data_IF_278508827340
#
_entry.id   IF_278508827340
#
_cell.length_a   1.000
_cell.length_b   1.000
_cell.length_c   1.000
_cell.angle_alpha   90.00
_cell.angle_beta   90.00
_cell.angle_gamma   90.00
#
_symmetry.space_group_name_H-M   'P 1'
#
loop_
_entity.id
_entity.type
_entity.pdbx_description
1 polymer ?
#
# COMPACT_ATOMS: atom_id res chain seq x y z
N UNK A 1 -15.11 5.74 -2.20
CA UNK A 1 -14.54 4.75 -3.19
C UNK A 1 -15.45 3.95 -3.57
N UNK A 2 -15.62 2.75 -2.69
CA UNK A 2 -17.11 1.79 -3.06
C UNK A 2 -17.93 1.93 -3.58
N UNK A 3 -18.66 3.54 -3.85
CA UNK A 3 -19.77 3.47 -4.68
C UNK A 3 -19.32 3.94 -6.04
N UNK A 4 -17.94 4.44 -6.23
CA UNK A 4 -17.42 4.55 -7.43
C UNK A 4 -16.88 3.37 -8.33
N UNK A 5 -16.03 2.19 -7.76
CA UNK A 5 -15.97 0.94 -7.77
C UNK A 5 -17.44 0.24 -8.72
N UNK A 6 -18.51 0.33 -7.47
CA UNK A 6 -19.81 0.00 -8.43
C UNK A 6 -20.27 0.25 -9.39
N UNK A 7 -20.01 1.84 -9.48
CA UNK A 7 -20.56 2.92 -10.50
C UNK A 7 -20.01 2.46 -11.82
N UNK A 8 -18.43 1.86 -11.89
CA UNK A 8 -17.76 1.07 -12.62
C UNK A 8 -18.53 -0.22 -13.29
N UNK A 9 -19.26 -1.36 -12.82
CA UNK A 9 -19.58 -2.46 -12.34
C UNK A 9 -19.05 -3.43 -12.11
N UNK A 10 -17.98 -3.04 -11.07
CA UNK A 10 -17.55 -3.96 -9.71
C UNK A 10 -18.04 -4.34 -8.98
N UNK A 11 -18.03 -5.83 -8.69
CA UNK A 11 -17.89 -6.01 -7.53
C UNK A 11 -17.41 -6.01 -6.42
N UNK A 12 -17.87 -4.93 -5.24
CA UNK A 12 -16.82 -4.41 -4.46
C UNK A 12 -17.13 -5.14 -2.57
N UNK A 13 -16.31 -5.69 -2.31
CA UNK A 13 -15.85 -5.77 -1.07
C UNK A 13 -14.72 -5.03 -0.10
N UNK A 14 -15.70 -4.38 1.15
CA UNK A 14 -14.56 -3.76 2.26
C UNK A 14 -14.67 -4.66 3.44
N UNK A 15 -13.60 -4.08 3.57
CA UNK A 15 -13.11 -4.48 5.09
C UNK A 15 -12.12 -2.98 5.72
N UNK A 16 -12.40 -2.88 7.02
CA UNK A 16 -11.87 -1.89 7.68
C UNK A 16 -11.16 -2.08 8.81
N UNK A 17 -10.81 -3.89 8.59
CA UNK A 17 -9.80 -4.16 9.97
C UNK A 17 -9.53 -5.63 9.87
N UNK A 18 -9.17 -6.65 10.63
CA UNK A 18 -8.67 -7.74 10.26
C UNK A 18 -9.78 -8.66 10.03
N UNK A 19 -10.82 -8.46 11.22
CA UNK A 19 -11.70 -9.69 11.34
C UNK A 19 -12.65 -9.22 10.65
N UNK A 20 -12.89 -8.33 10.08
CA UNK A 20 -13.64 -8.23 8.81
C UNK A 20 -13.44 -8.83 7.33
N UNK A 21 -11.77 -8.65 7.35
CA UNK A 21 -11.11 -9.14 6.39
C UNK A 21 -11.50 -10.30 6.46
N UNK A 22 -10.98 -10.84 7.53
CA UNK A 22 -11.19 -12.79 7.74
C UNK A 22 -12.85 -13.46 7.34
N UNK A 23 -13.72 -12.21 7.32
CA UNK A 23 -14.62 -12.91 7.55
C UNK A 23 -15.28 -13.19 5.71
N UNK A 24 -14.66 -12.40 4.68
CA UNK A 24 -14.83 -12.37 3.18
C UNK A 24 -14.40 -13.75 2.68
N UNK A 25 -15.25 -13.86 1.95
CA UNK A 25 -15.15 -15.00 1.34
C UNK A 25 -14.22 -14.29 -0.05
N UNK A 26 -13.20 -14.88 -0.25
CA UNK A 26 -11.94 -14.44 -1.29
C UNK A 26 -11.22 -15.57 -2.17
N UNK A 27 -12.28 -16.73 -2.17
CA UNK A 27 -12.01 -17.97 -3.00
C UNK A 27 -11.65 -18.13 -4.19
N UNK A 28 -12.60 -16.99 -4.92
CA UNK A 28 -12.61 -16.71 -6.19
C UNK A 28 -11.54 -15.75 -6.52
N UNK A 29 -10.64 -15.16 -5.68
CA UNK A 29 -9.58 -14.09 -6.07
C UNK A 29 -9.75 -13.10 -5.99
N UNK A 30 -9.24 -12.27 -6.40
CA UNK A 30 -9.55 -10.35 -6.49
C UNK A 30 -8.94 -10.01 -8.05
N UNK A 31 -9.78 -9.37 -8.64
CA UNK A 31 -9.20 -8.84 -10.07
C UNK A 31 -8.09 -7.40 -9.36
N UNK A 32 -8.89 -6.68 -8.64
CA UNK A 32 -8.24 -5.09 -8.31
C UNK A 32 -8.41 -4.76 -6.54
N UNK A 33 -7.02 -4.85 -5.70
CA UNK A 33 -7.01 -4.29 -4.79
C UNK A 33 -6.56 -2.47 -4.26
N UNK A 34 -7.02 -1.96 -3.68
CA UNK A 34 -7.03 -0.85 -3.08
C UNK A 34 -6.57 -0.71 -1.67
N UNK A 35 -5.40 -0.44 -1.41
CA UNK A 35 -5.34 -0.03 -0.08
C UNK A 35 -5.42 1.38 0.64
N UNK A 36 -6.35 2.06 1.05
CA UNK A 36 -6.88 3.51 1.22
C UNK A 36 -5.69 3.44 2.54
N UNK A 37 -5.46 4.96 2.88
CA UNK A 37 -4.70 5.27 4.16
C UNK A 37 -6.08 4.82 5.37
N UNK A 38 -5.23 4.99 6.48
CA UNK A 38 -5.78 3.82 7.75
C UNK A 38 -5.64 5.76 8.51
N UNK A 39 -7.03 6.15 9.31
CA UNK A 39 -7.39 7.22 10.21
C UNK A 39 -6.51 6.49 11.54
N UNK A 40 -5.55 6.87 11.96
CA UNK A 40 -4.98 6.10 13.29
C UNK A 40 -5.11 7.38 14.17
N UNK A 41 -5.93 6.88 15.75
CA UNK A 41 -5.69 7.96 16.46
C UNK A 41 -4.38 7.64 17.86
N UNK A 42 -3.16 7.89 17.61
CA UNK A 42 -1.90 7.80 18.02
C UNK A 42 -2.04 7.84 19.64
N UNK A 43 -1.96 6.47 20.29
CA UNK A 43 -2.28 6.14 21.82
C UNK A 43 -0.52 6.14 22.32
N UNK A 44 -0.71 6.90 23.58
CA UNK A 44 0.53 6.46 24.47
C UNK A 44 1.02 7.82 25.70
N UNK A 45 1.82 7.58 26.29
CA UNK A 45 2.09 8.90 27.26
C UNK A 45 3.25 9.47 26.81
N UNK A 46 3.76 8.92 26.21
CA UNK A 46 5.44 9.67 25.55
C UNK A 46 5.10 9.88 24.17
N UNK A 47 5.56 10.90 23.76
CA UNK A 47 5.77 10.99 22.12
C UNK A 47 6.67 9.95 21.22
N UNK A 48 7.21 9.62 21.81
CA UNK A 48 7.76 7.93 21.37
C UNK A 48 6.78 7.12 21.22
N UNK A 49 6.46 6.74 22.14
CA UNK A 49 4.72 6.17 22.46
C UNK A 49 3.78 5.93 21.39
N UNK A 50 3.49 7.15 21.49
CA UNK A 50 2.91 7.96 20.18
C UNK A 50 2.81 7.70 19.02
N UNK A 51 4.44 7.98 18.54
CA UNK A 51 5.00 7.50 17.19
C UNK A 51 4.95 6.11 16.86
N UNK A 52 5.44 5.04 17.84
CA UNK A 52 5.10 3.80 17.76
C UNK A 52 3.66 3.30 17.63
N UNK A 53 2.84 3.91 18.36
CA UNK A 53 1.59 3.57 17.99
C UNK A 53 0.82 3.77 16.55
N UNK A 54 0.97 5.31 16.06
CA UNK A 54 0.81 5.78 15.06
C UNK A 54 1.60 4.49 13.57
N UNK A 55 3.02 4.44 13.84
CA UNK A 55 3.47 3.77 12.70
C UNK A 55 2.82 2.10 12.72
N UNK A 56 2.77 1.56 13.66
CA UNK A 56 2.36 0.41 14.18
C UNK A 56 0.97 -0.16 13.57
N UNK A 57 0.20 0.74 13.89
CA UNK A 57 -1.36 0.27 13.45
C UNK A 57 -1.81 1.27 11.83
N UNK A 58 -0.61 2.01 11.74
CA UNK A 58 -1.07 2.49 10.75
C UNK A 58 -0.85 2.15 9.47
N UNK A 59 1.31 2.53 9.03
CA UNK A 59 1.91 1.84 8.29
C UNK A 59 2.28 0.37 8.47
N UNK A 60 2.88 -0.14 9.55
CA UNK A 60 3.30 -1.79 9.79
C UNK A 60 1.85 -2.60 9.68
N UNK A 61 0.65 -2.15 10.25
CA UNK A 61 -0.47 -2.83 9.82
C UNK A 61 -0.46 -3.22 8.68
N UNK A 62 -0.94 -2.08 7.62
CA UNK A 62 -0.64 -2.46 6.08
C UNK A 62 0.44 -3.04 5.27
N UNK A 63 1.32 -3.96 5.99
CA UNK A 63 2.39 -4.83 5.60
C UNK A 63 1.57 -5.70 5.99
N UNK A 64 1.11 -6.43 7.64
CA UNK A 64 0.49 -7.60 7.52
C UNK A 64 -0.84 -8.00 7.35
N UNK A 65 -1.53 -6.52 6.26
CA UNK A 65 -2.95 -6.42 5.92
C UNK A 65 -2.30 -7.21 4.34
N UNK A 66 -1.16 -6.60 3.93
CA UNK A 66 -0.95 -7.29 2.43
C UNK A 66 -0.56 -8.48 2.25
N UNK A 67 0.53 -9.36 3.14
CA UNK A 67 1.04 -10.39 3.85
C UNK A 67 -0.25 -11.88 3.61
N UNK A 68 -1.45 -11.37 4.11
CA UNK A 68 -1.84 -12.11 4.54
C UNK A 68 -3.02 -12.25 3.09
N UNK A 69 -2.73 -11.43 2.44
CA UNK A 69 -4.13 -11.18 1.09
C UNK A 69 -2.63 -11.80 -0.17
N UNK A 70 -1.53 -11.77 -0.03
CA UNK A 70 -0.86 -12.03 -1.44
C UNK A 70 -1.39 -13.13 -2.14
N UNK A 71 -1.67 -14.19 -1.11
CA UNK A 71 -2.35 -15.91 -2.06
C UNK A 71 -3.44 -15.39 -3.26
N UNK A 72 -4.36 -14.64 -2.43
CA UNK A 72 -5.45 -14.39 -3.46
C UNK A 72 -5.28 -13.20 -4.27
N UNK A 73 -4.40 -12.25 -3.72
CA UNK A 73 -3.58 -11.02 -5.02
C UNK A 73 -3.26 -11.71 -6.20
N UNK A 74 -2.86 -12.77 -6.15
CA UNK A 74 -1.82 -13.98 -7.46
C UNK A 74 -2.70 -14.11 -9.15
N UNK A 75 -3.93 -13.65 -8.67
CA UNK A 75 -5.11 -13.62 -10.08
C UNK A 75 -5.05 -12.08 -10.04
N UNK A 76 -5.00 -11.19 -9.32
CA UNK A 76 -5.41 -9.64 -9.26
C UNK A 76 -4.25 -8.97 -10.67
N UNK A 77 -4.96 -8.17 -11.30
CA UNK A 77 -4.71 -7.44 -12.21
C UNK A 77 -3.97 -6.02 -11.65
N UNK A 78 -4.28 -5.47 -10.72
CA UNK A 78 -4.05 -4.36 -9.92
C UNK A 78 -3.21 -4.46 -9.01
N UNK A 79 -2.67 -3.77 -7.71
CA UNK A 79 -2.48 -3.36 -6.43
C UNK A 79 -2.53 -2.07 -6.52
N UNK A 80 -3.30 -1.08 -5.55
CA UNK A 80 -2.70 0.19 -5.71
C UNK A 80 -2.94 1.03 -4.28
N UNK A 81 -1.40 1.05 -4.02
CA UNK A 81 -1.66 1.65 -2.61
C UNK A 81 -1.59 2.98 -1.96
N UNK A 82 -2.79 3.63 -1.45
CA UNK A 82 -3.21 5.19 -1.27
C UNK A 82 -1.85 5.20 -0.33
N UNK A 83 -1.23 6.48 -0.36
CA UNK A 83 -0.52 6.98 0.48
C UNK A 83 -1.25 8.27 1.76
N UNK A 84 -0.64 8.80 2.54
CA UNK A 84 -1.49 9.81 3.52
C UNK A 84 -2.21 9.36 4.54
N UNK A 85 -1.58 8.20 5.03
CA UNK A 85 -1.69 7.73 7.03
C UNK A 85 -1.19 9.13 7.19
N UNK A 86 -2.60 10.38 7.77
CA UNK A 86 -2.51 11.33 8.28
C UNK A 86 -2.60 11.16 9.97
N UNK A 87 -1.52 11.51 11.07
CA UNK A 87 -2.03 11.21 12.20
C UNK A 87 -3.40 12.30 12.43
N UNK A 88 -4.82 12.08 13.08
CA UNK A 88 -5.87 12.73 13.46
C UNK A 88 -5.91 13.73 14.12
N UNK A 89 -4.77 13.78 14.60
CA UNK A 89 -3.99 14.68 16.07
C UNK A 89 -2.81 15.83 15.29
N UNK A 90 -3.49 17.24 15.09
CA UNK A 90 -2.14 18.48 14.31
C UNK A 90 -0.88 18.05 15.49
N UNK A 91 -1.00 17.54 16.34
CA UNK A 91 -0.14 17.89 17.89
C UNK A 91 0.99 16.46 17.52
N UNK A 92 1.17 15.56 16.72
CA UNK A 92 2.65 14.67 16.37
C UNK A 92 2.96 15.49 15.19
N UNK A 93 4.64 15.26 15.25
CA UNK A 93 5.16 15.86 14.10
C UNK A 93 5.53 15.18 13.01
N UNK A 94 4.43 15.79 12.02
CA UNK A 94 4.42 14.54 10.78
C UNK A 94 5.50 14.49 9.83
N UNK A 95 6.42 13.39 9.59
CA UNK A 95 7.56 13.34 8.55
C UNK A 95 6.57 12.55 7.72
N UNK A 96 6.24 13.26 6.83
CA UNK A 96 5.76 12.62 5.71
C UNK A 96 6.21 11.77 4.40
N UNK A 97 7.80 12.57 4.57
CA UNK A 97 9.20 11.66 3.59
C UNK A 97 8.91 10.12 4.03
N UNK A 98 9.45 10.09 5.35
CA UNK A 98 9.98 8.82 5.74
C UNK A 98 8.51 8.13 5.87
N UNK A 99 7.29 8.16 6.11
CA UNK A 99 6.00 7.57 6.23
C UNK A 99 6.03 7.08 4.55
N UNK A 100 5.83 8.32 3.39
CA UNK A 100 6.06 7.55 2.37
C UNK A 100 7.21 6.40 1.85
N UNK A 101 8.76 6.43 2.32
CA UNK A 101 9.37 5.95 2.00
C UNK A 101 9.07 3.93 2.62
N UNK A 102 8.75 4.25 3.94
CA UNK A 102 7.98 3.11 4.06
C UNK A 102 7.29 2.29 3.17
N UNK A 103 5.89 3.47 2.50
CA UNK A 103 5.08 2.90 1.92
C UNK A 103 5.49 2.49 0.15
N UNK A 104 6.42 3.13 0.55
CA UNK A 104 7.25 2.47 -0.84
C UNK A 104 8.10 1.53 -0.39
N UNK A 105 8.68 1.09 0.23
CA UNK A 105 9.26 -0.04 0.57
C UNK A 105 8.61 -1.20 0.77
N UNK A 106 7.11 -1.16 1.09
CA UNK A 106 5.83 -1.95 0.82
C UNK A 106 5.75 -2.37 -0.19
N UNK A 107 5.43 -1.38 -1.55
CA UNK A 107 4.99 -1.24 -2.71
C UNK A 107 6.22 -2.38 -3.37
N UNK A 108 7.36 -2.57 -2.99
CA UNK A 108 8.63 -2.77 -3.71
C UNK A 108 8.69 -4.37 -3.73
N UNK A 109 8.38 -4.46 -2.07
CA UNK A 109 8.03 -5.34 -1.57
C UNK A 109 7.20 -6.69 -2.41
N UNK A 110 6.11 -5.95 -2.29
CA UNK A 110 4.64 -6.35 -2.94
C UNK A 110 4.94 -6.74 -4.33
N UNK A 111 5.69 -5.86 -5.21
CA UNK A 111 5.75 -5.83 -6.70
C UNK A 111 6.62 -7.10 -7.26
N UNK A 112 7.66 -7.35 -6.16
CA UNK A 112 8.94 -8.72 -5.69
C UNK A 112 7.77 -9.88 -5.88
N UNK A 113 7.05 -9.92 -5.07
CA UNK A 113 6.08 -10.91 -5.02
C UNK A 113 5.11 -11.61 -5.76
N UNK A 114 4.48 -10.51 -6.21
CA UNK A 114 3.89 -10.76 -7.27
C UNK A 114 4.01 -10.16 -9.05
N UNK A 115 5.53 -9.88 -9.16
CA UNK A 115 5.80 -10.42 -10.44
C UNK A 115 5.02 -11.18 -11.42
N UNK A 116 5.79 -12.80 -10.73
CA UNK A 116 5.47 -13.66 -11.34
C UNK A 116 4.03 -14.23 -11.76
N UNK A 117 3.45 -13.26 -11.76
CA UNK A 117 1.83 -13.11 -11.76
C UNK A 117 1.12 -12.27 -12.53
N UNK A 118 1.97 -11.20 -13.17
CA UNK A 118 2.15 -9.85 -13.96
C UNK A 118 1.33 -8.62 -12.96
N UNK A 119 1.15 -9.01 -12.06
CA UNK A 119 0.13 -7.98 -11.33
C UNK A 119 0.68 -6.45 -11.15
N UNK A 120 0.09 -5.53 -11.70
CA UNK A 120 0.39 -4.21 -11.72
C UNK A 120 0.45 -3.82 -10.04
N UNK A 121 1.79 -3.20 -9.42
CA UNK A 121 1.27 -2.26 -8.10
C UNK A 121 2.20 -1.34 -8.07
N UNK A 122 1.26 -0.47 -7.87
CA UNK A 122 1.44 0.95 -7.86
C UNK A 122 1.00 1.87 -6.47
N UNK A 123 1.57 2.78 -6.40
CA UNK A 123 1.46 4.37 -5.41
C UNK A 123 0.94 5.35 -6.08
N UNK A 124 -0.19 5.80 -5.37
CA UNK A 124 -0.83 6.54 -5.18
C UNK A 124 -1.22 7.64 -4.08
N UNK A 125 -1.04 9.01 -4.29
CA UNK A 125 -0.93 10.48 -3.94
C UNK A 125 -2.86 9.88 -3.43
N UNK A 126 -2.79 10.02 -2.11
CA UNK A 126 -4.08 10.08 -1.09
C UNK A 126 -5.30 11.30 -1.11
N UNK A 127 -4.14 12.76 -1.43
CA UNK A 127 -4.79 13.97 -1.97
C UNK A 127 -5.93 13.85 -3.07
N UNK A 128 -5.50 12.71 -3.73
CA UNK A 128 -6.57 12.07 -4.84
C UNK A 128 -7.69 12.19 -4.68
N UNK A 129 -8.60 12.55 -5.44
CA UNK A 129 -10.14 12.05 -5.52
C UNK A 129 -10.21 10.48 -5.67
N UNK A 130 -11.71 10.37 -5.45
CA UNK A 130 -11.83 8.67 -5.30
C UNK A 130 -11.74 8.38 -6.35
N UNK A 131 -12.82 9.50 -7.17
CA UNK A 131 -12.42 9.44 -9.01
C UNK A 131 -11.19 8.98 -10.01
N UNK A 132 -10.18 9.04 -9.45
CA UNK A 132 -9.13 9.57 -10.24
C UNK A 132 -8.43 8.15 -9.29
N UNK A 133 -8.67 8.12 -7.76
CA UNK A 133 -8.32 6.74 -7.50
C UNK A 133 -8.72 5.22 -7.99
N UNK A 134 -10.13 5.28 -8.33
CA UNK A 134 -10.75 3.94 -9.19
C UNK A 134 -10.35 4.20 -10.28
N UNK A 135 -9.59 5.24 -11.27
CA UNK A 135 -9.17 5.10 -13.04
C UNK A 135 -7.89 4.40 -12.51
N UNK A 136 -7.23 4.50 -11.44
CA UNK A 136 -6.16 3.95 -11.17
C UNK A 136 -6.17 2.34 -11.01
N UNK A 137 -6.50 1.96 -10.44
CA UNK A 137 -6.70 0.39 -10.18
C UNK A 137 -7.38 0.07 -11.44
N UNK A 138 -8.49 0.63 -11.67
CA UNK A 138 -9.20 0.18 -12.99
C UNK A 138 -7.82 -0.07 -14.32
N UNK A 139 -7.37 0.80 -14.71
CA UNK A 139 -6.90 0.84 -15.78
C UNK A 139 -5.28 0.94 -15.93
N UNK A 140 -4.64 0.11 -14.57
CA UNK A 140 -3.40 -0.67 -14.11
C UNK A 140 -2.13 0.79 -15.13
N UNK A 141 -2.25 1.92 -14.61
CA UNK A 141 -0.58 2.58 -14.58
C UNK A 141 -0.81 3.37 -16.01
N UNK A 142 -1.42 2.33 -17.23
CA UNK A 142 -1.51 3.30 -18.16
C UNK A 142 -2.03 4.64 -18.40
N UNK A 143 -2.00 5.22 -17.60
CA UNK A 143 -2.48 6.85 -17.20
C UNK A 143 -1.21 7.59 -17.94
N UNK A 144 -1.33 8.22 -18.76
CA UNK A 144 0.33 8.90 -19.07
C UNK A 144 0.37 10.07 -18.05
N UNK A 145 -0.72 10.44 -17.15
CA UNK A 145 -0.94 12.04 -15.89
C UNK A 145 -0.94 11.12 -15.05
N UNK A 146 -0.26 9.97 -14.35
CA UNK A 146 -0.04 9.24 -13.26
C UNK A 146 1.62 9.40 -12.69
N UNK A 147 1.29 11.07 -12.18
CA UNK A 147 1.79 11.22 -10.99
C UNK A 147 2.20 10.35 -10.02
N UNK A 148 3.26 9.48 -9.56
CA UNK A 148 3.31 8.44 -8.94
C UNK A 148 3.49 9.56 -7.39
N UNK A 149 3.48 9.32 -6.23
CA UNK A 149 4.28 9.62 -5.40
C UNK A 149 5.82 9.62 -5.46
N UNK A 150 6.15 11.37 -5.18
CA UNK A 150 7.46 11.45 -5.44
C UNK A 150 8.24 11.72 -6.81
N UNK A 151 7.72 12.21 -7.98
CA UNK A 151 8.29 13.14 -9.03
C UNK A 151 8.75 14.35 -8.55
N UNK A 152 9.62 14.96 -8.75
CA UNK A 152 10.96 14.83 -9.16
C UNK A 152 12.12 14.57 -8.18
N UNK A 153 13.03 13.70 -8.58
CA UNK A 153 14.66 13.47 -8.55
C UNK A 153 15.07 12.27 -8.63
N UNK A 154 14.56 11.22 -7.77
CA UNK A 154 14.96 9.70 -7.30
C UNK A 154 13.89 8.77 -7.11
N UNK A 155 13.97 8.22 -8.87
CA UNK A 155 13.08 6.84 -8.39
C UNK A 155 13.91 6.09 -7.77
N UNK A 156 13.42 5.82 -6.54
CA UNK A 156 14.53 4.22 -5.84
C UNK A 156 14.14 3.04 -6.81
N UNK A 157 14.95 3.39 -7.74
CA UNK A 157 15.19 1.84 -8.67
C UNK A 157 14.47 0.58 -8.25
N UNK A 158 14.14 -0.05 -8.70
CA UNK A 158 14.52 -1.87 -8.21
C UNK A 158 15.85 -2.23 -7.39
N UNK A 159 16.69 -2.05 -7.81
CA UNK A 159 18.12 -1.99 -7.71
C UNK A 159 18.37 -1.81 -6.40
N UNK A 160 17.83 -0.21 -6.11
CA UNK A 160 18.14 0.57 -4.63
C UNK A 160 17.32 -0.44 -3.60
N UNK A 161 16.36 -0.70 -3.65
CA UNK A 161 15.29 -1.98 -3.12
C UNK A 161 15.86 -2.94 -2.83
N UNK A 162 16.91 -3.20 -3.74
CA UNK A 162 17.40 -4.61 -3.47
C UNK A 162 18.55 -4.78 -2.84
N UNK A 163 19.29 -3.72 -3.13
CA UNK A 163 20.57 -2.97 -2.36
C UNK A 163 20.32 -3.15 -1.00
N UNK A 164 19.05 -2.27 -0.41
CA UNK A 164 18.98 -2.41 0.95
C UNK A 164 18.14 -3.42 1.16
N UNK A 165 17.32 -4.21 0.72
CA UNK A 165 17.00 -5.40 1.12
C UNK A 165 17.78 -6.34 1.57
N UNK A 166 18.75 -6.22 0.79
CA UNK A 166 20.28 -7.03 1.14
C UNK A 166 21.28 -6.55 2.44
N UNK A 167 21.49 -5.24 2.41
CA UNK A 167 21.60 -4.82 3.69
C UNK A 167 20.76 -4.78 4.74
N UNK A 168 19.80 -4.94 5.17
CA UNK A 168 18.50 -5.07 6.20
C UNK A 168 18.83 -6.35 6.34
N UNK A 169 18.45 -7.52 5.39
CA UNK A 169 17.80 -8.45 5.81
C UNK A 169 18.76 -9.98 6.34
N UNK A 170 20.47 -9.07 5.54
CA UNK A 170 21.27 -10.45 5.82
C UNK A 170 21.28 -11.26 4.69
N UNK A 171 20.16 -11.11 3.95
CA UNK A 171 19.96 -11.92 2.74
C UNK A 171 20.85 -12.08 1.26
N UNK A 172 22.42 -12.35 1.60
CA UNK A 172 22.83 -12.98 0.77
C UNK A 172 22.72 -13.64 -0.55
N UNK A 173 22.27 -13.81 -1.49
CA UNK A 173 22.11 -14.97 -2.59
C UNK A 173 23.52 -15.72 -3.03
N UNK A 174 22.72 -17.13 -2.67
CA UNK A 174 23.66 -18.00 -2.87
C UNK A 174 23.82 -18.79 -4.04
N UNK A 175 24.21 -18.21 -4.84
CA UNK A 175 24.06 -18.72 -6.13
C UNK A 175 25.16 -20.35 -6.34
N UNK A 176 24.09 -21.35 -6.27
CA UNK A 176 24.38 -22.86 -6.39
C UNK A 176 24.82 -22.89 -7.89
#
# INVERSE_FOLDING_TARGET
MAERLAAEGMEVVTAGDFAELAALDLEAGLDHYVQLPVAVHPAGQTLVGRVRSFLSEGLLGRFALLDRLLPVLTSAKTVVLVSGNTPGTTALPDDEHSRLALLHVLAHATRAELAPHGVAVTVVNGARTDIEIVRFALRGGADPTARLVGEPGEQVTSKQYEDWRTEVMGLVQVHT
#
